data_IF_459800443596
#
_entry.id   IF_459800443596
#
_cell.length_a   1.000
_cell.length_b   1.000
_cell.length_c   1.000
_cell.angle_alpha   90.00
_cell.angle_beta   90.00
_cell.angle_gamma   90.00
#
_symmetry.space_group_name_H-M   'P 1'
#
loop_
_entity.id
_entity.type
_entity.pdbx_description
1 polymer ?
#
# COMPACT_ATOMS: atom_id res chain seq x y z
N UNK A 1 2.47 20.72 25.84
CA UNK A 1 2.34 19.80 25.37
C UNK A 1 1.04 19.04 25.35
N UNK A 2 1.27 18.79 23.80
CA UNK A 2 0.09 17.97 23.19
C UNK A 2 -0.19 16.71 24.10
N UNK A 3 -1.26 16.65 24.25
CA UNK A 3 -1.84 15.24 25.04
C UNK A 3 -1.68 13.95 23.88
N UNK A 4 -0.94 13.09 24.49
CA UNK A 4 -0.74 11.69 23.71
C UNK A 4 -1.64 11.26 22.92
N UNK A 5 -3.06 11.60 23.61
CA UNK A 5 -4.15 11.23 23.00
C UNK A 5 -4.95 11.64 21.88
N UNK A 6 -3.87 12.77 21.43
CA UNK A 6 -4.53 13.39 20.33
C UNK A 6 -3.50 13.03 18.77
N UNK A 7 -2.38 12.59 19.26
CA UNK A 7 -1.00 12.32 18.51
C UNK A 7 -1.95 10.95 17.56
N UNK A 8 -2.11 9.67 18.43
CA UNK A 8 -2.73 8.56 17.91
C UNK A 8 -3.76 8.80 17.52
N UNK A 9 -5.02 9.90 17.91
CA UNK A 9 -5.83 9.64 17.02
C UNK A 9 -5.65 10.57 15.59
N UNK A 10 -4.92 11.29 15.50
CA UNK A 10 -4.67 11.80 14.07
C UNK A 10 -3.69 10.92 13.28
N UNK A 11 -3.07 9.84 13.76
CA UNK A 11 -2.06 8.89 12.82
C UNK A 11 -3.33 7.92 12.25
N UNK A 12 -4.26 7.42 13.74
CA UNK A 12 -5.31 6.79 12.94
C UNK A 12 -6.12 7.40 11.47
N UNK A 13 -6.03 8.72 12.01
CA UNK A 13 -6.96 9.65 10.66
C UNK A 13 -6.13 8.90 9.66
N UNK A 14 -4.90 9.29 9.41
CA UNK A 14 -4.20 9.67 8.34
C UNK A 14 -3.88 8.00 8.05
N UNK A 15 -4.15 7.21 8.61
CA UNK A 15 -3.83 5.71 7.98
C UNK A 15 -4.93 5.00 7.06
N UNK A 16 -6.05 5.33 7.83
CA UNK A 16 -7.24 5.40 6.90
C UNK A 16 -7.56 6.04 5.50
N UNK A 17 -6.96 7.55 6.03
CA UNK A 17 -7.38 8.27 4.85
C UNK A 17 -6.00 7.59 3.52
N UNK A 18 -4.86 7.07 4.32
CA UNK A 18 -3.90 6.39 2.93
C UNK A 18 -5.07 5.41 2.50
N UNK A 19 -5.20 4.33 3.46
CA UNK A 19 -6.16 3.14 3.11
C UNK A 19 -7.21 3.35 1.86
N UNK A 20 -7.86 4.07 2.27
CA UNK A 20 -8.57 4.69 1.24
C UNK A 20 -8.49 5.09 0.25
N UNK A 21 -7.22 5.70 -0.35
CA UNK A 21 -6.49 6.67 -1.31
C UNK A 21 -6.19 5.41 -1.69
N UNK A 22 -5.70 4.01 -1.16
CA UNK A 22 -5.08 3.11 -1.95
C UNK A 22 -5.84 2.55 -2.97
N UNK A 23 -6.86 1.66 -1.79
CA UNK A 23 -8.16 1.44 -2.09
C UNK A 23 -8.59 1.98 -3.83
N UNK A 24 -8.50 3.07 -3.62
CA UNK A 24 -9.11 3.75 -4.56
C UNK A 24 -8.22 3.38 -5.94
N UNK A 25 -6.92 3.58 -6.08
CA UNK A 25 -5.70 3.78 -6.73
C UNK A 25 -5.98 1.87 -7.24
N UNK A 26 -6.14 1.34 -6.32
CA UNK A 26 -6.30 -0.13 -6.94
C UNK A 26 -7.48 -0.57 -7.64
N UNK A 27 -8.51 0.18 -7.12
CA UNK A 27 -9.43 -0.46 -8.22
C UNK A 27 -9.39 0.29 -9.69
N UNK A 28 -9.08 1.47 -9.38
CA UNK A 28 -8.79 2.20 -10.41
C UNK A 28 -7.38 1.56 -11.29
N UNK A 29 -6.37 1.54 -11.41
CA UNK A 29 -5.27 0.54 -11.85
C UNK A 29 -5.94 -1.37 -12.68
N UNK A 30 -6.86 -1.77 -11.39
CA UNK A 30 -7.50 -3.05 -12.12
C UNK A 30 -8.59 -2.55 -12.97
N UNK A 31 -9.41 -1.57 -12.85
CA UNK A 31 -10.28 -1.70 -13.69
C UNK A 31 -9.82 -0.86 -15.23
N UNK A 32 -8.83 0.27 -15.02
CA UNK A 32 -8.22 1.13 -16.04
C UNK A 32 -6.89 0.58 -16.69
N UNK A 33 -5.99 0.36 -15.74
CA UNK A 33 -4.37 0.27 -15.70
C UNK A 33 -3.67 -0.71 -16.58
N UNK A 34 -4.46 -1.84 -16.84
CA UNK A 34 -4.06 -3.39 -17.32
C UNK A 34 -4.57 -3.54 -18.51
N UNK A 35 -5.98 -3.12 -18.97
CA UNK A 35 -6.92 -3.28 -19.80
C UNK A 35 -6.27 -2.91 -21.00
N UNK A 36 -5.49 -2.16 -21.18
CA UNK A 36 -4.83 -1.25 -22.03
C UNK A 36 -3.28 -1.91 -22.52
N UNK A 37 -3.07 -3.18 -21.63
CA UNK A 37 -1.97 -4.29 -22.08
C UNK A 37 -3.20 -5.36 -23.24
N UNK A 38 -3.38 -4.47 -24.04
CA UNK A 38 -4.21 -5.12 -25.18
C UNK A 38 -3.05 -6.24 -25.96
N UNK A 39 -3.96 -7.32 -26.32
CA UNK A 39 -3.67 -9.16 -27.07
C UNK A 39 -2.50 -9.44 -27.47
N UNK A 40 -1.31 -8.74 -27.33
CA UNK A 40 -0.03 -8.71 -28.37
C UNK A 40 1.25 -8.89 -27.22
N UNK A 41 0.72 -9.07 -25.84
CA UNK A 41 1.78 -9.00 -25.09
C UNK A 41 1.76 -10.74 -24.83
N UNK A 42 3.75 -11.06 -24.87
CA UNK A 42 4.00 -12.60 -24.59
C UNK A 42 3.38 -12.96 -23.33
N UNK A 43 3.39 -14.46 -22.89
CA UNK A 43 3.07 -14.89 -21.97
C UNK A 43 4.05 -14.54 -20.53
N UNK A 44 5.17 -14.18 -20.83
CA UNK A 44 5.73 -13.56 -19.63
C UNK A 44 5.40 -12.31 -19.05
N UNK A 45 4.83 -11.31 -20.10
CA UNK A 45 3.97 -9.84 -19.26
C UNK A 45 3.09 -10.13 -18.75
N UNK A 46 1.99 -11.14 -18.93
CA UNK A 46 0.36 -11.42 -18.18
C UNK A 46 1.07 -11.66 -16.94
N UNK A 47 1.83 -12.54 -16.77
CA UNK A 47 2.60 -12.82 -15.24
C UNK A 47 2.82 -11.59 -14.79
N UNK A 48 3.87 -11.16 -15.09
CA UNK A 48 4.22 -9.87 -14.39
C UNK A 48 2.70 -9.26 -14.00
N UNK A 49 1.88 -8.76 -15.06
CA UNK A 49 1.06 -7.61 -14.53
C UNK A 49 0.28 -8.52 -13.61
N UNK A 50 -0.55 -9.77 -13.53
CA UNK A 50 -0.85 -10.82 -12.52
C UNK A 50 -0.05 -10.65 -11.35
N UNK A 51 0.92 -10.58 -11.53
CA UNK A 51 1.76 -10.82 -9.47
C UNK A 51 1.98 -9.50 -8.98
N UNK A 52 1.86 -8.13 -10.08
CA UNK A 52 1.72 -6.44 -9.37
C UNK A 52 0.42 -6.29 -8.49
N UNK A 53 -0.15 -6.79 -9.69
CA UNK A 53 -2.04 -7.12 -9.01
C UNK A 53 -2.32 -7.69 -7.45
N UNK A 54 -1.69 -9.07 -7.84
CA UNK A 54 -1.95 -9.73 -6.58
C UNK A 54 -1.21 -8.75 -5.29
N UNK A 55 -0.38 -8.39 -5.44
CA UNK A 55 0.71 -7.35 -4.05
C UNK A 55 -0.71 -6.28 -3.63
N UNK A 56 -1.72 -5.96 -4.33
CA UNK A 56 -2.73 -4.76 -4.35
C UNK A 56 -3.13 -4.91 -2.45
N UNK A 57 -3.44 -6.84 -2.43
CA UNK A 57 -4.90 -7.44 -1.66
C UNK A 57 -3.62 -7.95 -0.48
N UNK A 58 -2.06 -7.67 -0.77
CA UNK A 58 -1.04 -7.94 0.18
C UNK A 58 -0.74 -6.81 0.80
N UNK A 59 -0.47 -5.10 0.07
CA UNK A 59 -0.72 -4.21 0.68
C UNK A 59 -1.81 -3.53 1.65
N UNK A 60 -3.08 -3.77 0.99
CA UNK A 60 -3.84 -3.29 1.54
C UNK A 60 -4.15 -4.13 3.10
N UNK A 61 -4.20 -5.74 2.98
CA UNK A 61 -3.88 -6.12 4.66
C UNK A 61 -3.10 -5.62 5.54
N UNK A 62 -1.09 -5.58 5.14
CA UNK A 62 -0.71 -4.69 5.67
C UNK A 62 -1.23 -3.55 6.12
N UNK A 63 -1.64 -2.77 5.99
CA UNK A 63 -1.86 -1.35 6.01
C UNK A 63 -3.22 -1.36 7.19
N UNK A 64 -4.19 -2.13 6.87
CA UNK A 64 -5.14 -2.70 7.33
C UNK A 64 -4.60 -2.89 8.68
N UNK A 65 -3.65 -4.09 9.00
CA UNK A 65 -3.12 -4.40 10.51
C UNK A 65 -2.11 -3.33 11.20
N UNK A 66 -1.44 -2.19 10.52
CA UNK A 66 -1.16 -0.99 10.94
C UNK A 66 -2.32 -0.29 11.37
N UNK A 67 -3.37 0.19 11.16
CA UNK A 67 -4.74 0.77 11.52
C UNK A 67 -5.11 0.26 12.82
N UNK A 68 -4.90 -1.39 12.54
CA UNK A 68 -5.55 -2.01 13.76
C UNK A 68 -4.92 -1.77 14.71
N UNK A 69 -3.57 -1.72 14.69
CA UNK A 69 -2.23 -1.38 15.86
C UNK A 69 -2.58 -0.07 16.39
N UNK A 70 -2.30 0.85 15.66
CA UNK A 70 -2.80 2.36 15.58
C UNK A 70 -4.11 2.43 16.74
N UNK A 71 -5.04 1.66 15.97
CA UNK A 71 -6.03 2.36 17.22
C UNK A 71 -6.26 1.59 18.26
N UNK A 72 -5.26 0.48 18.34
CA UNK A 72 -4.92 0.05 20.16
C UNK A 72 -4.50 0.64 20.79
N UNK A 73 -3.15 1.62 20.19
CA UNK A 73 -2.44 2.39 21.00
C UNK A 73 -3.05 3.27 21.55
N UNK A 74 -4.62 3.74 20.71
CA UNK A 74 -5.22 5.01 20.53
C UNK A 74 -6.16 5.07 22.14
N UNK A 75 -6.78 3.46 21.86
CA UNK A 75 -7.53 2.94 23.39
C UNK A 75 -6.88 2.74 24.70
N UNK A 76 -5.92 1.78 24.42
CA UNK A 76 -5.38 1.27 25.43
C UNK A 76 -4.41 2.10 26.20
N UNK A 77 -3.86 3.18 25.74
CA UNK A 77 -2.76 4.04 25.80
C UNK A 77 -1.43 3.80 24.91
N UNK A 78 -0.34 4.93 24.89
CA UNK A 78 0.92 4.61 23.79
C UNK A 78 1.88 4.31 24.86
N UNK A 79 2.42 3.05 25.35
CA UNK A 79 3.79 2.82 25.69
C UNK A 79 5.06 3.34 24.51
N UNK A 80 6.13 3.46 24.75
CA UNK A 80 7.60 3.79 24.00
C UNK A 80 7.57 2.29 23.26
N UNK A 81 7.74 1.41 23.77
CA UNK A 81 7.86 0.24 23.08
C UNK A 81 7.10 -0.20 21.51
N UNK A 82 5.57 0.25 22.09
CA UNK A 82 4.34 -0.09 21.09
C UNK A 82 4.76 0.56 19.69
N UNK A 83 4.81 2.20 20.26
CA UNK A 83 4.97 3.43 19.10
C UNK A 83 6.28 2.67 18.33
N UNK A 84 7.89 2.47 18.86
CA UNK A 84 8.20 1.79 18.31
C UNK A 84 8.09 0.64 17.18
N UNK A 85 6.99 -0.51 17.65
CA UNK A 85 6.78 -1.27 16.96
C UNK A 85 6.12 -1.11 15.58
N UNK A 86 4.93 -0.17 16.08
CA UNK A 86 3.99 0.70 14.84
C UNK A 86 5.26 1.34 13.67
N UNK A 87 6.24 2.09 14.54
CA UNK A 87 7.18 3.23 13.40
C UNK A 87 7.96 1.58 12.63
N UNK A 88 8.41 0.64 13.01
CA UNK A 88 8.67 -0.35 12.35
C UNK A 88 7.88 -0.99 11.61
N UNK A 89 6.91 -1.44 11.66
CA UNK A 89 6.18 -1.80 10.68
C UNK A 89 5.61 -1.20 9.60
N UNK A 90 5.78 0.57 9.87
CA UNK A 90 5.38 1.64 9.03
C UNK A 90 6.66 1.71 7.90
N UNK A 91 7.56 1.52 8.36
CA UNK A 91 9.11 1.22 7.69
C UNK A 91 8.77 -0.63 6.59
N UNK A 92 8.28 -0.89 7.19
CA UNK A 92 7.82 -2.54 6.70
C UNK A 92 7.03 -2.29 5.24
N UNK A 93 6.11 -1.20 5.57
CA UNK A 93 5.15 -1.45 4.83
C UNK A 93 5.73 -0.07 3.40
N UNK A 94 6.25 0.61 3.68
CA UNK A 94 6.93 1.27 2.43
C UNK A 94 7.67 0.80 1.67
N UNK A 95 8.56 0.10 2.33
CA UNK A 95 9.63 -1.20 1.55
C UNK A 95 8.62 -1.38 0.76
N UNK A 96 7.64 -2.33 1.02
CA UNK A 96 6.88 -3.02 0.11
C UNK A 96 5.93 -1.95 -0.59
N UNK A 97 5.58 -1.43 -0.55
CA UNK A 97 4.54 -0.33 -1.65
C UNK A 97 6.00 0.54 -2.72
N UNK A 98 6.95 0.68 -1.80
CA UNK A 98 8.31 1.26 -3.05
C UNK A 98 8.80 -0.28 -4.19
N UNK A 99 8.37 -1.87 -3.57
CA UNK A 99 8.73 -2.93 -4.10
C UNK A 99 7.35 -2.73 -5.56
N UNK A 100 6.45 -2.44 -4.88
CA UNK A 100 5.23 -2.39 -5.77
C UNK A 100 5.70 -1.24 -7.05
N UNK A 101 5.55 -0.29 -6.66
CA UNK A 101 5.77 0.98 -6.89
C UNK A 101 6.84 0.72 -8.80
N UNK A 102 8.08 0.17 -8.22
CA UNK A 102 9.24 -0.25 -8.99
C UNK A 102 8.60 -1.31 -10.12
N UNK A 103 7.77 -2.07 -9.64
CA UNK A 103 7.03 -3.53 -10.85
C UNK A 103 6.60 -2.71 -11.56
N UNK A 104 5.46 -1.80 -10.66
CA UNK A 104 4.97 -1.16 -12.15
C UNK A 104 5.57 -0.22 -13.10
N UNK A 105 6.13 0.44 -12.41
CA UNK A 105 7.06 1.43 -13.30
C UNK A 105 7.99 0.33 -14.36
N UNK A 106 8.10 -0.85 -14.28
CA UNK A 106 8.98 -1.78 -15.10
C UNK A 106 7.92 -2.15 -16.56
N UNK A 107 7.07 -2.34 -15.43
CA UNK A 107 5.58 -2.50 -16.72
C UNK A 107 5.42 -1.38 -17.91
N UNK A 108 5.53 -0.12 -17.43
CA UNK A 108 4.83 0.93 -18.01
C UNK A 108 6.00 1.21 -18.59
N UNK A 109 7.14 0.79 -18.47
CA UNK A 109 8.52 1.66 -19.48
C UNK A 109 8.37 -0.11 -20.45
N UNK A 110 8.01 -1.26 -20.36
CA UNK A 110 8.04 -1.99 -21.04
C UNK A 110 6.69 -2.14 -21.77
N UNK A 111 5.49 -1.22 -21.78
CA UNK A 111 4.72 -1.38 -22.78
C UNK A 111 4.89 -0.04 -23.59
N UNK A 112 4.97 0.99 -23.38
CA UNK A 112 5.89 2.27 -23.94
C UNK A 112 7.06 1.76 -25.16
N UNK A 113 8.12 0.69 -24.66
CA UNK A 113 8.78 0.74 -25.63
C UNK A 113 8.88 -0.49 -26.71
N UNK A 114 7.50 -0.99 -27.10
CA UNK A 114 6.37 -1.59 -28.14
C UNK A 114 6.30 -0.94 -29.50
N UNK A 115 6.49 0.50 -29.33
CA UNK A 115 5.97 1.91 -30.27
C UNK A 115 6.94 1.52 -31.38
#
# INVERSE_FOLDING_TARGET
MEQPSHVTRDLVRLLNDLRDKMALQFALEESYGYIEVAPEFSSCKVNAAEKTMAQHCSLYLLLSELIEKAEELQYRGAIAACVQELVDQTQAFDEKLREHERAENGLIENSRNVG
#
